data_IF_708581510339
#
_entry.id   IF_708581510339
#
_cell.length_a   1.000
_cell.length_b   1.000
_cell.length_c   1.000
_cell.angle_alpha   90.00
_cell.angle_beta   90.00
_cell.angle_gamma   90.00
#
_symmetry.space_group_name_H-M   'P 1'
#
loop_
_entity.id
_entity.type
_entity.pdbx_description
1 polymer ?
#
# COMPACT_ATOMS: atom_id res chain seq x y z
N UNK A 1 20.93 41.58 -52.79
CA UNK A 1 22.20 41.52 -52.56
C UNK A 1 21.99 40.92 -51.21
N UNK A 2 22.26 40.27 -50.17
CA UNK A 2 23.19 39.02 -50.68
C UNK A 2 22.52 37.75 -50.14
N UNK A 3 22.73 36.81 -50.27
CA UNK A 3 22.55 35.44 -49.98
C UNK A 3 23.23 34.80 -49.31
N UNK A 4 22.89 34.55 -48.27
CA UNK A 4 23.98 33.69 -47.69
C UNK A 4 23.11 31.97 -47.05
N UNK A 5 24.17 31.09 -47.52
CA UNK A 5 23.45 29.37 -47.47
C UNK A 5 23.30 28.76 -46.62
N UNK A 6 22.63 27.98 -46.14
CA UNK A 6 22.32 26.63 -45.23
C UNK A 6 23.12 25.68 -45.58
N UNK A 7 23.76 24.94 -44.68
CA UNK A 7 24.06 23.50 -44.85
C UNK A 7 23.24 22.43 -45.37
N UNK A 8 23.40 21.42 -45.94
CA UNK A 8 22.50 20.56 -46.35
C UNK A 8 23.24 19.25 -45.22
N UNK A 9 22.19 18.78 -44.66
CA UNK A 9 22.72 17.11 -43.97
C UNK A 9 21.99 16.47 -44.61
N UNK A 10 22.41 15.40 -45.25
CA UNK A 10 22.30 14.16 -45.68
C UNK A 10 21.71 12.78 -44.68
N UNK A 11 21.28 12.09 -45.13
CA UNK A 11 20.32 11.33 -44.60
C UNK A 11 21.55 9.76 -44.11
N UNK A 12 22.11 9.41 -43.25
CA UNK A 12 22.62 7.85 -43.35
C UNK A 12 21.64 6.94 -43.09
N UNK A 13 21.71 6.19 -43.32
CA UNK A 13 20.80 4.58 -44.18
C UNK A 13 21.07 3.56 -42.79
N UNK A 14 20.03 3.17 -42.22
CA UNK A 14 19.06 1.79 -41.69
C UNK A 14 20.55 0.98 -42.50
N UNK A 15 20.99 -0.28 -41.69
CA UNK A 15 21.31 -1.26 -42.46
C UNK A 15 20.96 -1.98 -40.53
N UNK A 16 20.26 -3.21 -40.83
CA UNK A 16 20.15 -4.06 -39.76
C UNK A 16 20.77 -5.26 -39.94
N UNK A 17 21.59 -5.69 -39.12
CA UNK A 17 21.60 -7.20 -38.84
C UNK A 17 21.03 -7.90 -37.74
N UNK A 18 20.09 -8.59 -38.06
CA UNK A 18 19.61 -10.16 -36.89
C UNK A 18 20.94 -11.17 -37.20
N UNK A 19 21.67 -11.83 -36.14
CA UNK A 19 22.38 -13.05 -36.30
C UNK A 19 22.59 -13.18 -34.59
N UNK A 20 22.00 -14.37 -34.24
CA UNK A 20 22.15 -15.47 -33.71
C UNK A 20 23.29 -16.07 -33.46
N UNK A 21 23.80 -16.87 -32.76
CA UNK A 21 24.38 -18.38 -32.36
C UNK A 21 25.41 -17.98 -31.29
N UNK A 22 26.08 -18.67 -30.30
CA UNK A 22 26.39 -19.63 -29.75
C UNK A 22 27.74 -19.92 -30.62
N UNK A 23 28.51 -20.10 -29.18
CA UNK A 23 29.75 -20.91 -29.69
C UNK A 23 31.06 -20.50 -28.80
N UNK A 24 31.63 -21.66 -27.69
CA UNK A 24 32.90 -21.93 -27.34
C UNK A 24 34.60 -21.43 -26.85
N UNK A 25 34.96 -21.63 -25.94
CA UNK A 25 36.39 -21.74 -25.44
C UNK A 25 37.36 -21.55 -26.03
N UNK A 26 38.47 -20.67 -25.65
CA UNK A 26 39.68 -21.26 -25.96
C UNK A 26 40.25 -20.39 -24.79
N UNK A 27 41.22 -21.46 -24.32
CA UNK A 27 41.90 -21.29 -22.98
C UNK A 27 43.29 -20.41 -23.67
N UNK A 28 43.80 -19.27 -22.83
CA UNK A 28 45.49 -19.02 -22.83
C UNK A 28 46.11 -18.44 -21.84
N UNK A 29 46.89 -19.73 -21.54
CA UNK A 29 47.93 -20.25 -19.99
C UNK A 29 49.07 -18.93 -20.40
N UNK A 30 49.23 -17.78 -19.62
CA UNK A 30 50.66 -16.95 -19.26
C UNK A 30 50.67 -17.31 -17.61
N UNK A 31 51.73 -18.08 -17.17
CA UNK A 31 52.32 -18.15 -15.99
C UNK A 31 53.45 -17.13 -15.86
N UNK A 32 52.95 -16.70 -14.43
CA UNK A 32 53.99 -15.58 -13.96
C UNK A 32 53.95 -16.44 -12.19
N UNK A 33 54.99 -16.66 -11.77
CA UNK A 33 55.22 -17.51 -10.40
C UNK A 33 54.74 -16.23 -9.08
N UNK A 34 53.96 -16.92 -8.45
CA UNK A 34 54.00 -16.07 -7.12
C UNK A 34 53.68 -17.66 -6.23
N UNK A 35 55.03 -17.70 -5.09
CA UNK A 35 54.68 -18.56 -4.53
C UNK A 35 53.13 -18.60 -3.11
N UNK A 36 52.29 -19.56 -3.17
CA UNK A 36 51.11 -19.73 -2.83
C UNK A 36 51.01 -20.82 -1.51
N UNK A 37 51.58 -20.92 -0.19
CA UNK A 37 51.18 -21.53 0.64
C UNK A 37 50.14 -22.50 0.83
N UNK A 38 49.91 -23.55 0.76
CA UNK A 38 48.96 -24.59 0.79
C UNK A 38 48.50 -24.64 2.51
N UNK A 39 47.66 -24.32 2.89
CA UNK A 39 46.99 -24.65 4.12
C UNK A 39 45.85 -25.34 3.74
N UNK A 40 46.06 -27.04 4.31
CA UNK A 40 45.39 -27.66 4.29
C UNK A 40 43.89 -27.53 5.37
N UNK A 41 43.10 -27.14 4.98
CA UNK A 41 41.64 -27.54 5.40
C UNK A 41 41.16 -28.67 5.55
N UNK A 42 41.16 -29.20 6.43
CA UNK A 42 40.30 -30.34 6.31
C UNK A 42 39.02 -30.21 6.54
N UNK A 43 38.00 -30.71 5.51
CA UNK A 43 36.78 -30.88 5.55
C UNK A 43 36.01 -31.65 6.45
N UNK A 44 35.51 -31.56 7.92
CA UNK A 44 35.34 -32.01 8.80
C UNK A 44 33.58 -31.90 8.42
N UNK A 45 33.22 -33.83 7.85
CA UNK A 45 31.80 -34.22 7.87
C UNK A 45 31.07 -33.78 8.93
N UNK A 46 29.85 -33.16 8.81
CA UNK A 46 28.96 -32.94 9.87
C UNK A 46 28.48 -34.79 10.07
N UNK A 47 27.87 -34.95 11.69
CA UNK A 47 27.34 -36.26 11.60
C UNK A 47 26.18 -36.55 11.08
N UNK A 48 25.95 -37.60 10.76
CA UNK A 48 24.61 -38.04 10.33
C UNK A 48 23.59 -37.67 11.48
N UNK A 49 22.41 -36.67 10.99
CA UNK A 49 21.08 -36.56 11.55
C UNK A 49 20.57 -37.65 11.77
N UNK A 50 20.22 -38.80 13.01
CA UNK A 50 19.61 -39.09 13.28
C UNK A 50 17.97 -38.53 12.68
N UNK A 51 17.03 -39.80 12.30
CA UNK A 51 15.44 -39.34 12.10
C UNK A 51 14.58 -39.46 13.47
N UNK A 52 13.79 -38.65 13.81
CA UNK A 52 12.80 -38.68 14.69
C UNK A 52 11.84 -39.70 14.69
N UNK A 53 11.74 -40.62 15.51
CA UNK A 53 10.48 -41.75 15.66
C UNK A 53 9.18 -41.46 15.47
N UNK A 54 8.46 -41.65 14.71
CA UNK A 54 7.16 -41.04 14.51
C UNK A 54 6.63 -41.83 15.80
N UNK A 55 6.02 -41.22 16.73
CA UNK A 55 5.37 -41.69 17.84
C UNK A 55 3.86 -41.57 16.79
N UNK A 56 3.09 -42.53 16.77
CA UNK A 56 2.02 -43.04 16.25
C UNK A 56 0.83 -42.41 17.37
N UNK A 57 0.21 -41.38 17.99
CA UNK A 57 -1.12 -40.95 18.68
C UNK A 57 -2.09 -41.85 17.61
N UNK A 58 -2.45 -42.98 18.77
CA UNK A 58 -4.05 -43.41 18.84
C UNK A 58 -5.04 -42.75 18.85
N UNK A 59 -5.76 -42.34 18.09
CA UNK A 59 -6.87 -41.72 17.74
C UNK A 59 -7.96 -42.68 18.41
N UNK A 60 -8.38 -42.23 19.68
CA UNK A 60 -8.94 -43.47 20.55
C UNK A 60 -10.69 -42.50 20.15
N UNK A 61 -11.55 -43.16 19.37
CA UNK A 61 -12.86 -43.21 18.39
C UNK A 61 -13.71 -43.21 19.89
N UNK A 62 -14.29 -42.53 20.80
CA UNK A 62 -15.54 -42.61 21.71
C UNK A 62 -16.41 -42.52 21.10
N UNK A 63 -17.13 -43.85 21.47
CA UNK A 63 -18.81 -43.59 20.32
C UNK A 63 -19.78 -43.00 21.28
N UNK A 64 -20.34 -42.35 20.37
CA UNK A 64 -21.23 -41.00 20.79
C UNK A 64 -22.96 -41.96 20.95
N UNK A 65 -23.50 -41.95 22.77
CA UNK A 65 -24.35 -42.59 22.85
C UNK A 65 -25.82 -42.15 21.72
N UNK A 66 -26.32 -42.95 21.28
CA UNK A 66 -27.36 -42.84 20.67
C UNK A 66 -28.86 -41.92 21.03
N UNK A 67 -29.37 -41.03 20.88
CA UNK A 67 -30.33 -39.83 21.61
C UNK A 67 -31.91 -40.84 21.67
N UNK A 68 -32.14 -41.18 22.50
CA UNK A 68 -33.17 -41.81 23.12
C UNK A 68 -34.48 -41.33 22.28
N UNK A 69 -35.36 -41.41 21.26
CA UNK A 69 -36.40 -40.99 20.88
C UNK A 69 -37.52 -40.83 21.61
N UNK A 70 -37.67 -39.95 22.56
CA UNK A 70 -38.68 -39.42 23.90
C UNK A 70 -39.70 -39.26 22.82
N UNK A 71 -41.26 -39.73 23.05
CA UNK A 71 -42.64 -40.00 22.24
C UNK A 71 -43.57 -38.81 22.70
N UNK A 72 -43.29 -38.07 21.73
CA UNK A 72 -44.38 -36.63 22.20
C UNK A 72 -45.71 -37.72 22.57
N UNK A 73 -46.48 -36.87 23.50
CA UNK A 73 -47.90 -37.28 23.84
C UNK A 73 -48.55 -36.61 22.85
N UNK A 74 -49.64 -37.50 22.45
CA UNK A 74 -50.87 -37.43 21.36
C UNK A 74 -52.10 -36.51 22.19
N UNK A 75 -51.65 -35.45 21.35
CA UNK A 75 -52.83 -34.05 21.52
C UNK A 75 -54.39 -34.40 21.43
N UNK A 76 -55.24 -35.07 22.23
CA UNK A 76 -56.61 -35.10 21.95
C UNK A 76 -57.50 -33.39 21.10
N UNK A 77 -57.91 -33.71 20.53
CA UNK A 77 -58.79 -32.18 20.17
C UNK A 77 -59.85 -31.91 21.07
N UNK A 78 -59.78 -30.93 21.35
CA UNK A 78 -60.80 -29.76 22.80
C UNK A 78 -61.58 -29.07 21.76
N UNK A 79 -62.90 -29.45 21.54
CA UNK A 79 -63.91 -28.97 20.56
C UNK A 79 -64.11 -27.61 21.62
N UNK A 80 -63.93 -26.70 21.47
CA UNK A 80 -64.33 -25.30 21.94
C UNK A 80 -64.88 -24.12 20.77
N UNK A 81 -66.39 -23.81 21.56
CA UNK A 81 -67.22 -23.42 20.65
C UNK A 81 -66.71 -22.14 19.98
N UNK A 82 -67.04 -21.66 19.03
CA UNK A 82 -66.07 -19.99 18.49
C UNK A 82 -67.13 -19.28 19.32
N UNK A 83 -66.03 -18.22 19.98
CA UNK A 83 -66.31 -16.94 20.68
C UNK A 83 -66.12 -16.41 19.93
N UNK A 84 -66.93 -15.11 18.84
CA UNK A 84 -67.43 -14.00 17.76
C UNK A 84 -66.46 -12.84 19.12
N UNK A 85 -65.06 -12.87 18.54
CA UNK A 85 -64.63 -11.26 19.06
C UNK A 85 -64.73 -10.81 17.71
N UNK A 86 -65.24 -9.66 18.01
CA UNK A 86 -65.40 -8.51 16.69
C UNK A 86 -63.79 -8.18 16.41
N UNK A 87 -63.03 -7.99 15.62
CA UNK A 87 -61.96 -7.47 15.59
C UNK A 87 -61.69 -5.70 15.81
N UNK A 88 -61.62 -5.64 16.99
CA UNK A 88 -60.69 -4.64 17.23
C UNK A 88 -59.95 -4.02 16.32
N UNK A 89 -59.70 -3.00 15.37
CA UNK A 89 -58.54 -2.10 14.70
C UNK A 89 -57.49 -1.62 15.22
N UNK A 90 -56.12 -2.64 15.52
CA UNK A 90 -55.42 -2.00 16.31
C UNK A 90 -55.31 -0.76 15.92
N UNK A 91 -54.09 0.14 16.65
CA UNK A 91 -54.15 1.57 15.80
C UNK A 91 -52.83 1.84 14.66
N UNK A 92 -53.41 2.16 13.52
CA UNK A 92 -52.17 1.91 12.24
C UNK A 92 -50.80 2.71 12.88
N UNK A 93 -49.67 1.78 13.03
CA UNK A 93 -48.32 2.31 13.61
C UNK A 93 -48.09 3.49 12.58
N UNK A 94 -47.87 4.86 12.94
CA UNK A 94 -48.21 5.86 11.59
C UNK A 94 -46.01 5.27 11.78
N UNK A 95 -45.39 4.49 10.93
CA UNK A 95 -44.17 4.79 10.10
C UNK A 95 -43.77 6.01 10.75
N UNK A 96 -43.10 6.24 11.58
CA UNK A 96 -41.90 7.74 11.61
C UNK A 96 -41.37 7.15 10.25
N UNK A 97 -40.85 8.35 9.46
CA UNK A 97 -40.08 8.78 8.26
C UNK A 97 -38.71 8.19 9.04
N UNK A 98 -37.86 6.81 8.81
CA UNK A 98 -36.30 7.17 9.10
C UNK A 98 -35.80 8.08 8.47
N UNK A 99 -35.27 9.22 9.02
CA UNK A 99 -34.82 10.34 8.60
C UNK A 99 -33.12 9.72 7.91
N UNK A 100 -33.40 9.80 6.33
CA UNK A 100 -32.41 9.07 5.32
C UNK A 100 -30.86 9.76 5.71
N UNK A 101 -30.49 8.88 6.13
CA UNK A 101 -28.82 9.74 6.94
C UNK A 101 -28.70 10.33 5.43
N UNK A 102 -28.65 11.81 5.60
CA UNK A 102 -27.69 12.40 4.11
C UNK A 102 -26.06 11.33 4.38
N UNK A 103 -25.96 11.14 3.33
CA UNK A 103 -24.76 10.29 2.63
C UNK A 103 -23.53 11.58 2.92
N UNK A 104 -22.72 11.33 4.41
CA UNK A 104 -21.85 12.46 4.22
C UNK A 104 -20.69 12.48 3.28
N UNK A 105 -20.65 13.72 2.83
CA UNK A 105 -19.89 13.88 1.78
C UNK A 105 -18.60 14.17 2.24
N UNK A 106 -17.67 13.62 1.73
CA UNK A 106 -15.93 13.44 1.88
C UNK A 106 -15.69 15.09 2.19
N UNK A 107 -14.89 15.56 3.15
CA UNK A 107 -14.45 16.93 3.50
C UNK A 107 -12.52 17.02 3.35
N UNK A 108 -12.41 18.12 2.81
CA UNK A 108 -10.94 18.00 2.48
C UNK A 108 -10.11 17.97 0.83
N UNK A 109 -9.06 17.65 0.96
CA UNK A 109 -8.54 17.53 0.00
C UNK A 109 -7.98 16.81 -0.38
N UNK A 110 -7.18 16.00 -1.37
CA UNK A 110 -6.47 15.25 -1.58
C UNK A 110 -5.36 15.66 -3.04
N UNK A 111 -4.27 15.35 -2.49
CA UNK A 111 -3.26 15.55 -2.89
C UNK A 111 -2.37 14.47 -3.56
N UNK A 112 -2.06 14.06 -4.84
CA UNK A 112 -1.46 12.85 -5.37
C UNK A 112 -0.50 13.14 -7.20
N UNK A 113 0.63 12.52 -6.94
CA UNK A 113 1.13 12.49 -8.13
C UNK A 113 0.65 11.95 -9.37
N UNK A 114 1.01 12.73 -10.55
CA UNK A 114 0.71 12.33 -11.94
C UNK A 114 1.62 12.15 -12.77
N UNK A 115 1.84 11.31 -13.69
CA UNK A 115 2.99 11.24 -14.84
C UNK A 115 2.55 11.36 -16.01
N UNK A 116 3.05 12.63 -16.39
CA UNK A 116 2.66 13.39 -17.55
C UNK A 116 3.15 13.16 -18.89
N UNK A 117 4.23 11.99 -19.28
CA UNK A 117 4.73 11.91 -20.27
C UNK A 117 5.91 11.21 -20.83
N UNK A 118 6.15 11.59 -21.92
CA UNK A 118 7.63 10.92 -22.74
C UNK A 118 8.44 11.35 -21.91
N UNK A 119 9.70 11.23 -22.29
CA UNK A 119 11.28 10.86 -21.70
C UNK A 119 11.85 12.52 -21.61
N UNK A 120 12.10 13.67 -21.20
CA UNK A 120 12.01 13.27 -19.19
C UNK A 120 10.82 13.20 -18.70
N UNK A 121 10.34 12.54 -17.91
CA UNK A 121 8.65 11.96 -17.37
C UNK A 121 8.43 13.42 -16.59
N UNK A 122 7.11 14.24 -17.26
CA UNK A 122 6.90 15.00 -16.54
C UNK A 122 5.88 14.81 -14.98
N UNK A 123 6.61 14.57 -14.17
CA UNK A 123 6.08 14.12 -12.85
C UNK A 123 5.57 15.44 -12.21
N UNK A 124 4.25 15.18 -11.85
CA UNK A 124 3.58 16.67 -11.28
C UNK A 124 2.98 16.46 -10.00
N UNK A 125 2.82 17.06 -9.03
CA UNK A 125 1.83 17.65 -7.51
C UNK A 125 0.67 17.75 -8.55
N UNK A 126 -0.72 17.09 -8.02
CA UNK A 126 -1.46 18.08 -8.16
C UNK A 126 -2.19 17.81 -7.03
N UNK A 127 -3.46 18.71 -6.47
CA UNK A 127 -4.46 18.88 -5.67
C UNK A 127 -5.56 18.76 -6.21
N UNK A 128 -7.02 18.62 -5.44
CA UNK A 128 -8.41 18.10 -5.86
C UNK A 128 -9.01 18.22 -4.45
N UNK A 129 -10.07 18.68 -4.02
CA UNK A 129 -11.13 18.70 -3.14
C UNK A 129 -11.47 17.23 -2.97
N UNK A 130 -12.17 16.68 -1.89
CA UNK A 130 -12.32 15.35 -1.53
C UNK A 130 -13.66 14.63 -2.57
N UNK A 131 -14.65 15.75 -3.18
CA UNK A 131 -15.34 15.46 -3.81
C UNK A 131 -14.99 15.47 -5.32
N UNK A 132 -13.84 15.44 -5.69
CA UNK A 132 -12.93 15.34 -7.33
C UNK A 132 -12.91 17.03 -7.61
N UNK A 133 -13.49 17.54 -7.07
CA UNK A 133 -14.07 18.66 -8.13
C UNK A 133 -12.20 19.62 -7.33
N UNK A 134 -12.25 20.66 -8.26
CA UNK A 134 -11.10 21.60 -8.24
C UNK A 134 -9.59 20.74 -8.42
N UNK A 135 -9.22 20.26 -8.96
CA UNK A 135 -8.52 19.53 -9.16
C UNK A 135 -7.08 20.56 -10.21
N UNK A 136 -5.71 20.69 -9.70
CA UNK A 136 -4.45 21.52 -10.33
C UNK A 136 -3.17 21.23 -9.76
N UNK A 137 -2.76 21.32 -10.60
CA UNK A 137 -1.51 20.99 -10.43
C UNK A 137 -0.86 22.10 -9.33
N UNK A 138 0.00 21.82 -8.37
CA UNK A 138 0.44 23.01 -7.81
C UNK A 138 2.23 22.70 -7.86
N UNK A 139 2.75 21.33 -8.17
CA UNK A 139 4.34 21.31 -8.33
C UNK A 139 4.66 20.92 -9.68
N UNK A 140 5.51 21.14 -10.04
CA UNK A 140 6.49 20.14 -11.04
C UNK A 140 7.68 19.07 -10.41
N UNK A 141 8.16 18.58 -11.40
CA UNK A 141 9.44 17.93 -11.03
C UNK A 141 9.33 16.26 -9.92
N UNK A 142 7.99 16.50 -9.74
CA UNK A 142 7.38 16.26 -7.48
C UNK A 142 6.56 14.87 -7.87
N UNK A 143 7.15 14.40 -6.81
CA UNK A 143 6.04 12.85 -6.15
C UNK A 143 6.12 12.67 -4.90
N UNK A 144 5.21 11.59 -4.97
CA UNK A 144 4.75 11.15 -3.14
C UNK A 144 4.61 12.51 -2.20
N UNK A 145 3.54 12.97 -2.62
CA UNK A 145 3.36 14.18 -2.22
C UNK A 145 2.48 13.47 -0.13
N UNK A 146 2.90 14.37 0.82
CA UNK A 146 2.55 14.08 2.20
C UNK A 146 2.12 15.50 2.67
N UNK A 147 0.82 15.55 2.90
CA UNK A 147 0.28 17.03 3.49
C UNK A 147 0.49 16.60 4.92
N UNK A 148 0.93 18.08 5.78
CA UNK A 148 1.21 18.40 7.17
C UNK A 148 -0.42 18.18 7.87
N UNK A 149 -0.71 17.57 9.02
CA UNK A 149 -1.75 17.08 9.81
C UNK A 149 -2.78 18.41 9.60
N UNK A 150 -2.30 19.71 9.93
CA UNK A 150 -3.26 20.92 9.97
C UNK A 150 -3.99 21.70 8.41
N UNK A 151 -2.67 20.67 7.39
CA UNK A 151 -3.03 21.18 5.84
C UNK A 151 -2.42 22.31 5.06
N UNK A 152 -1.77 23.05 6.28
CA UNK A 152 -0.91 24.05 5.45
C UNK A 152 0.39 23.88 5.03
N UNK A 153 0.95 22.54 5.05
CA UNK A 153 2.25 22.06 4.47
C UNK A 153 2.19 21.24 3.22
N UNK A 154 2.60 20.80 2.73
CA UNK A 154 2.85 19.41 2.14
C UNK A 154 4.21 19.19 1.95
N UNK A 155 4.95 17.67 1.95
CA UNK A 155 5.93 17.19 1.76
C UNK A 155 6.18 16.38 0.64
N UNK A 156 7.44 16.47 -0.34
CA UNK A 156 7.29 15.72 -1.39
C UNK A 156 8.55 15.69 -1.80
N UNK A 157 8.89 14.27 -2.81
CA UNK A 157 10.33 14.11 -3.32
C UNK A 157 10.12 14.80 -4.74
N UNK A 158 11.26 16.43 -4.85
CA UNK A 158 11.65 16.73 -6.00
C UNK A 158 12.51 15.75 -6.57
N UNK A 159 12.44 15.36 -8.04
CA UNK A 159 13.14 14.81 -8.96
C UNK A 159 14.25 15.39 -8.95
N UNK A 160 15.28 13.81 -8.51
CA UNK A 160 16.97 14.18 -8.67
C UNK A 160 17.23 15.25 -7.83
N UNK A 161 16.53 15.47 -6.47
CA UNK A 161 17.21 17.07 -5.76
C UNK A 161 17.09 16.32 -4.30
N UNK A 162 15.65 15.58 -3.67
CA UNK A 162 15.73 15.05 -2.52
C UNK A 162 14.42 15.16 -1.72
N UNK A 163 14.27 15.59 -0.73
CA UNK A 163 12.56 15.81 0.01
C UNK A 163 12.87 17.22 0.19
N UNK A 164 11.68 17.98 0.25
CA UNK A 164 10.87 19.30 0.22
C UNK A 164 9.90 19.09 1.16
N UNK A 165 9.63 20.50 1.41
CA UNK A 165 8.41 20.81 2.38
C UNK A 165 8.23 22.55 1.16
N UNK A 166 6.66 22.65 1.11
CA UNK A 166 6.35 23.88 0.43
C UNK A 166 5.21 24.29 1.20
N UNK A 167 4.53 25.45 0.93
CA UNK A 167 2.96 25.48 1.44
C UNK A 167 1.80 24.54 0.74
N UNK A 168 0.90 24.25 1.49
CA UNK A 168 0.06 23.38 0.55
C UNK A 168 -0.51 23.91 -0.70
N UNK A 169 -0.16 25.05 -1.29
CA UNK A 169 -0.49 24.96 -2.52
C UNK A 169 0.98 25.18 -3.85
N UNK A 170 2.59 24.70 -3.29
CA UNK A 170 3.28 24.51 -3.94
C UNK A 170 4.01 26.14 -3.76
N UNK A 171 3.87 26.71 -3.04
CA UNK A 171 4.65 27.71 -2.70
C UNK A 171 5.77 27.80 -1.81
N UNK A 172 6.75 28.82 -1.77
CA UNK A 172 7.74 28.82 -0.84
C UNK A 172 8.39 26.90 -0.80
N UNK A 173 9.04 26.79 -1.45
CA UNK A 173 9.58 25.04 -1.53
C UNK A 173 10.99 25.53 -1.21
N UNK A 174 10.92 24.74 0.27
CA UNK A 174 12.44 24.14 1.34
C UNK A 174 12.57 22.68 0.87
N UNK A 175 14.16 23.11 0.78
CA UNK A 175 14.77 21.11 0.61
C UNK A 175 14.76 21.03 2.29
N UNK A 176 14.64 19.81 2.66
CA UNK A 176 14.74 19.10 3.98
C UNK A 176 15.89 17.95 4.03
N UNK A 177 16.06 17.16 2.78
CA UNK A 177 16.84 16.53 3.00
C UNK A 177 17.80 16.14 1.21
N UNK A 178 18.62 16.13 1.37
CA UNK A 178 19.38 15.46 -0.51
C UNK A 178 19.34 14.23 -0.42
N UNK A 179 18.50 13.19 -0.78
CA UNK A 179 18.54 12.15 -1.29
C UNK A 179 18.31 11.66 -2.79
N UNK A 180 18.78 10.71 -3.29
CA UNK A 180 18.17 10.91 -4.83
C UNK A 180 17.08 9.77 -4.62
N UNK A 181 17.11 9.23 -3.63
CA UNK A 181 16.22 8.27 -3.85
C UNK A 181 15.03 7.63 -2.60
N UNK A 182 14.87 9.07 -2.39
CA UNK A 182 13.50 9.03 -1.15
C UNK A 182 12.35 8.77 -1.70
N UNK A 183 11.61 7.80 -1.14
CA UNK A 183 9.89 7.38 -2.05
C UNK A 183 9.25 6.78 -0.84
N UNK A 184 7.97 7.42 -1.08
CA UNK A 184 7.10 6.91 -0.17
C UNK A 184 6.86 7.22 1.02
N UNK A 185 6.28 8.50 1.22
CA UNK A 185 6.77 9.39 2.58
C UNK A 185 5.64 9.04 3.07
N UNK A 186 5.22 9.13 4.92
CA UNK A 186 4.03 9.08 5.41
C UNK A 186 4.51 10.30 6.72
N UNK A 187 4.04 11.17 7.23
CA UNK A 187 4.05 12.06 8.08
C UNK A 187 3.41 11.39 9.79
N UNK A 188 3.82 11.58 10.71
CA UNK A 188 4.00 10.93 11.86
C UNK A 188 2.44 11.98 12.15
N UNK A 189 1.19 11.47 12.91
CA UNK A 189 0.29 12.29 13.40
C UNK A 189 0.59 13.55 14.40
N UNK A 190 1.87 13.55 15.59
CA UNK A 190 1.98 14.88 15.32
C UNK A 190 2.81 15.63 14.81
N UNK A 191 3.11 15.69 13.75
CA UNK A 191 3.73 15.77 12.51
C UNK A 191 5.10 16.61 13.04
N UNK A 192 5.76 15.37 13.75
CA UNK A 192 7.55 15.33 13.84
C UNK A 192 8.48 14.47 12.98
N UNK A 193 8.14 13.59 12.66
CA UNK A 193 8.85 12.62 11.97
C UNK A 193 8.10 12.68 10.82
N UNK A 194 8.68 12.65 9.47
CA UNK A 194 8.57 12.15 8.23
C UNK A 194 9.86 11.03 7.75
N UNK A 195 8.62 9.86 7.91
CA UNK A 195 8.99 8.77 7.48
C UNK A 195 9.15 8.38 6.15
N UNK A 196 10.25 7.61 5.40
CA UNK A 196 10.36 7.13 3.73
C UNK A 196 10.93 6.24 3.52
N UNK A 197 10.96 5.41 2.49
CA UNK A 197 11.63 4.23 1.64
C UNK A 197 12.82 4.46 1.47
N UNK A 198 13.86 4.38 1.86
CA UNK A 198 15.17 4.69 1.67
C UNK A 198 16.08 4.13 0.83
N UNK A 199 16.97 4.40 -0.25
CA UNK A 199 17.42 3.06 -0.73
C UNK A 199 19.18 4.16 -1.19
N UNK A 200 20.15 3.73 -0.42
CA UNK A 200 21.20 5.21 -0.16
C UNK A 200 21.84 4.35 -1.68
N UNK A 201 22.13 3.53 -2.33
CA UNK A 201 22.89 3.95 -3.71
C UNK A 201 21.78 2.23 -4.02
N UNK A 202 22.03 2.38 -5.78
CA UNK A 202 21.23 1.10 -6.49
C UNK A 202 21.84 -0.08 -6.08
N UNK A 203 21.26 -0.96 -5.96
CA UNK A 203 21.35 -2.41 -5.17
C UNK A 203 21.96 -2.15 -3.98
N UNK A 204 21.85 -1.05 -3.08
CA UNK A 204 21.56 -1.27 -1.33
C UNK A 204 20.56 -2.02 -1.06
N UNK A 205 20.24 -2.73 0.04
CA UNK A 205 19.13 -2.83 0.86
C UNK A 205 18.04 -1.45 0.81
N UNK A 206 16.72 -1.46 0.72
CA UNK A 206 16.03 -0.63 1.18
C UNK A 206 15.64 -0.56 2.50
N UNK A 207 15.41 0.65 3.42
CA UNK A 207 15.56 0.82 4.41
C UNK A 207 14.40 1.85 4.70
N UNK A 208 13.66 1.97 5.75
CA UNK A 208 12.77 3.04 6.54
C UNK A 208 13.77 3.67 6.98
N UNK A 209 13.79 5.12 6.77
CA UNK A 209 14.48 6.33 7.53
C UNK A 209 13.87 7.28 7.69
N UNK A 210 13.78 8.02 8.60
CA UNK A 210 12.76 9.07 9.05
C UNK A 210 14.19 10.26 9.71
N UNK A 211 13.65 11.42 9.73
CA UNK A 211 13.83 13.24 10.09
C UNK A 211 12.95 13.82 10.47
N UNK A 212 13.12 14.81 10.98
CA UNK A 212 12.37 15.94 11.94
C UNK A 212 12.03 16.73 10.55
N UNK A 213 11.13 17.43 10.53
CA UNK A 213 10.60 18.49 9.26
C UNK A 213 11.51 19.33 8.69
N UNK A 214 12.56 19.73 9.94
CA UNK A 214 13.68 20.83 9.53
C UNK A 214 14.51 20.12 8.83
N UNK A 215 14.78 18.98 8.78
CA UNK A 215 15.56 18.38 8.10
C UNK A 215 16.71 17.80 9.58
N UNK A 216 16.77 17.71 10.29
CA UNK A 216 17.70 17.35 11.27
C UNK A 216 17.16 16.15 12.22
N UNK A 217 17.98 15.59 12.63
CA UNK A 217 17.66 14.28 13.65
C UNK A 217 17.63 13.13 13.04
N UNK A 218 18.04 12.59 11.52
CA UNK A 218 17.62 11.73 10.34
C UNK A 218 18.51 10.46 11.41
N UNK A 219 17.50 9.54 11.09
CA UNK A 219 18.18 8.14 11.67
C UNK A 219 17.28 7.15 10.73
N UNK A 220 17.93 5.92 11.04
CA UNK A 220 17.55 4.63 10.68
C UNK A 220 16.37 3.89 11.20
N UNK A 221 14.99 3.61 10.98
CA UNK A 221 13.67 3.09 11.74
C UNK A 221 14.12 1.05 11.81
N UNK A 222 14.38 1.27 10.50
CA UNK A 222 14.62 -0.30 9.91
C UNK A 222 15.41 -0.44 8.40
N UNK A 223 15.74 -1.64 8.49
CA UNK A 223 16.67 -2.13 7.48
C UNK A 223 15.90 -3.33 6.50
N UNK A 224 15.68 -3.42 5.25
CA UNK A 224 14.87 -4.40 4.43
C UNK A 224 13.30 -3.95 4.74
N UNK A 225 13.05 -2.39 4.70
CA UNK A 225 11.47 -2.10 4.65
C UNK A 225 11.42 -1.06 3.78
N UNK A 226 10.23 -1.13 3.08
CA UNK A 226 9.42 -0.43 2.48
C UNK A 226 8.19 0.28 2.74
N UNK A 227 7.57 1.49 2.19
CA UNK A 227 6.48 1.90 2.44
C UNK A 227 5.82 2.04 3.95
N UNK A 228 6.42 2.91 4.51
CA UNK A 228 5.89 2.82 5.62
C UNK A 228 4.43 3.53 6.03
N UNK A 229 3.71 3.58 7.12
CA UNK A 229 2.58 4.12 8.02
C UNK A 229 2.58 4.53 9.23
N UNK A 230 2.70 5.77 9.80
CA UNK A 230 2.83 5.42 11.17
C UNK A 230 1.25 5.51 11.62
N UNK A 231 1.18 4.64 12.66
CA UNK A 231 0.18 4.47 13.66
C UNK A 231 -0.47 5.78 14.13
N UNK A 232 -1.75 6.06 14.75
CA UNK A 232 -2.35 7.59 14.91
C UNK A 232 -1.62 7.65 16.40
N UNK A 233 -1.33 7.01 17.17
CA UNK A 233 -0.81 7.67 18.30
C UNK A 233 0.73 7.62 18.27
N UNK A 234 1.77 7.57 16.91
CA UNK A 234 2.63 8.15 16.66
C UNK A 234 3.83 6.63 17.52
N UNK A 235 3.24 5.43 17.87
CA UNK A 235 4.07 4.61 18.99
C UNK A 235 4.72 3.74 17.78
N UNK A 236 3.84 3.37 16.61
CA UNK A 236 3.78 1.99 15.68
C UNK A 236 4.02 2.66 14.26
N UNK A 237 4.86 1.85 13.59
CA UNK A 237 5.27 2.10 11.84
C UNK A 237 4.83 0.93 11.79
N UNK A 238 3.45 0.62 10.37
CA UNK A 238 3.42 -0.65 9.80
C UNK A 238 4.12 -0.51 8.58
N UNK A 239 4.70 -1.27 7.78
CA UNK A 239 5.40 -1.17 6.48
C UNK A 239 5.26 -2.54 5.76
N UNK A 240 5.98 -2.65 4.41
CA UNK A 240 6.48 -3.72 3.80
C UNK A 240 7.75 -4.71 3.92
N UNK A 241 7.70 -5.85 4.10
CA UNK A 241 8.89 -6.36 3.95
C UNK A 241 9.09 -7.58 3.20
N UNK A 242 10.26 -7.97 2.63
CA UNK A 242 10.56 -9.73 2.83
C UNK A 242 11.62 -10.02 3.50
N UNK A 243 11.14 -10.88 4.79
CA UNK A 243 12.82 -10.63 5.13
C UNK A 243 12.94 -12.29 5.40
N UNK A 244 14.35 -12.94 5.26
CA UNK A 244 14.27 -14.16 5.01
C UNK A 244 13.61 -14.81 3.99
N UNK A 245 12.92 -15.57 4.61
CA UNK A 245 11.82 -16.26 3.81
C UNK A 245 10.01 -15.93 4.01
N UNK A 246 9.96 -14.86 4.02
CA UNK A 246 8.57 -14.32 4.62
C UNK A 246 8.40 -13.12 3.81
N UNK A 247 7.63 -12.48 3.47
CA UNK A 247 7.17 -11.21 2.75
C UNK A 247 5.92 -11.35 3.40
N UNK A 248 5.30 -9.45 3.56
CA UNK A 248 4.45 -9.07 4.21
C UNK A 248 4.05 -7.90 4.95
N UNK A 249 3.71 -7.50 5.78
CA UNK A 249 3.54 -6.33 6.65
C UNK A 249 3.75 -6.60 7.71
N UNK A 250 4.62 -6.11 7.88
CA UNK A 250 5.42 -5.92 9.69
C UNK A 250 5.05 -4.80 10.34
N UNK A 251 5.07 -5.03 11.65
CA UNK A 251 5.05 -3.67 12.47
C UNK A 251 6.75 -3.64 13.52
N UNK A 252 6.95 -2.31 13.79
CA UNK A 252 8.11 -1.66 14.71
C UNK A 252 7.44 -0.83 15.40
N UNK A 253 8.63 -0.83 16.28
CA UNK A 253 8.13 0.97 17.39
C UNK A 253 8.61 2.12 16.50
N UNK A 254 8.14 2.71 16.80
CA UNK A 254 8.28 4.06 16.21
C UNK A 254 9.94 4.62 16.29
N UNK A 255 10.58 4.20 17.76
CA UNK A 255 11.90 4.48 17.71
C UNK A 255 13.33 3.33 17.16
N UNK A 256 12.39 2.81 16.85
CA UNK A 256 13.26 1.17 16.05
C UNK A 256 13.11 -0.07 16.73
N UNK A 257 14.28 -1.09 16.73
CA UNK A 257 13.87 -2.65 17.25
C UNK A 257 14.02 -3.60 16.47
N UNK A 258 13.19 -4.54 17.17
CA UNK A 258 13.15 -6.04 16.30
C UNK A 258 11.24 -5.48 15.59
N UNK A 259 11.27 -5.78 14.38
CA UNK A 259 10.48 -5.76 13.54
C UNK A 259 9.79 -7.19 14.02
N UNK A 260 8.23 -7.04 13.96
CA UNK A 260 7.48 -8.27 14.52
C UNK A 260 6.76 -8.03 13.13
N UNK A 261 6.50 -10.01 12.36
CA UNK A 261 5.49 -9.97 11.22
C UNK A 261 3.93 -9.78 11.59
N UNK A 262 3.04 -9.21 10.89
CA UNK A 262 1.79 -8.85 11.09
C UNK A 262 0.97 -9.39 10.32
N UNK A 263 1.39 -9.69 9.01
CA UNK A 263 0.67 -10.42 8.00
C UNK A 263 1.43 -11.46 7.53
N UNK A 264 0.85 -12.82 6.84
CA UNK A 264 1.68 -14.17 5.80
C UNK A 264 1.52 -13.33 4.78
N UNK A 265 0.36 -12.57 3.98
CA UNK A 265 0.44 -12.25 2.97
C UNK A 265 1.11 -11.37 2.34
N UNK A 266 1.70 -11.49 0.88
CA UNK A 266 2.35 -10.50 0.52
C UNK A 266 1.60 -9.49 0.00
N UNK A 267 1.38 -8.68 1.47
CA UNK A 267 0.69 -6.90 1.31
C UNK A 267 1.43 -6.02 1.03
N UNK A 268 1.15 -5.12 0.32
CA UNK A 268 2.07 -3.92 0.56
C UNK A 268 0.94 -2.39 0.94
N UNK A 269 1.50 -1.51 0.68
CA UNK A 269 1.24 -0.41 0.99
C UNK A 269 0.50 -0.13 2.20
N UNK A 270 0.75 -0.41 3.38
CA UNK A 270 -0.38 -0.20 4.38
C UNK A 270 -1.01 1.03 4.80
N UNK A 271 -1.86 1.61 4.49
CA UNK A 271 -2.45 3.04 5.49
C UNK A 271 -3.63 2.36 6.87
N UNK A 272 -2.84 3.16 7.66
CA UNK A 272 -3.94 3.41 9.21
C UNK A 272 -5.27 3.50 9.16
N UNK A 273 -6.14 3.47 9.48
CA UNK A 273 -7.36 4.13 9.88
C UNK A 273 -7.04 5.42 10.63
N UNK A 274 -7.90 6.40 10.86
CA UNK A 274 -7.46 7.59 12.06
C UNK A 274 -7.60 7.05 13.20
N UNK A 275 -9.01 6.44 13.34
CA UNK A 275 -8.90 5.72 14.57
C UNK A 275 -7.73 4.49 15.61
N UNK A 276 -6.99 4.51 14.25
CA UNK A 276 -6.32 3.35 14.56
C UNK A 276 -6.64 1.53 14.76
N UNK A 277 -7.83 1.64 14.10
CA UNK A 277 -8.32 0.94 14.84
C UNK A 277 -8.44 -0.58 13.09
N UNK A 278 -8.09 -0.34 12.52
CA UNK A 278 -7.73 -0.80 10.99
C UNK A 278 -6.83 -0.23 10.20
N UNK A 279 -6.35 -1.46 9.25
CA UNK A 279 -5.25 -1.11 8.32
C UNK A 279 -5.83 -1.27 6.35
N UNK A 280 -5.86 -0.25 5.84
CA UNK A 280 -6.18 -0.82 4.36
C UNK A 280 -4.44 -1.03 3.66
N UNK A 281 -4.45 -2.21 2.63
CA UNK A 281 -3.54 -2.45 2.01
C UNK A 281 -3.94 -3.11 0.66
N UNK A 282 -3.00 -3.32 -0.14
CA UNK A 282 -3.45 -4.22 -1.33
C UNK A 282 -2.46 -5.43 -0.91
N UNK A 283 -2.96 -6.68 -2.00
CA UNK A 283 -2.34 -7.77 -2.08
C UNK A 283 -2.28 -8.21 -3.65
N UNK A 284 -1.47 -8.88 -3.76
CA UNK A 284 -1.64 -8.98 -5.53
C UNK A 284 -1.93 -10.48 -5.76
N UNK A 285 -3.25 -10.50 -6.35
CA UNK A 285 -3.69 -11.94 -6.68
C UNK A 285 -4.03 -12.85 -8.16
N UNK A 286 -3.17 -13.46 -8.30
CA UNK A 286 -2.69 -13.36 -10.13
C UNK A 286 -2.22 -12.92 -10.90
N UNK A 287 -1.40 -11.72 -10.09
CA UNK A 287 -0.87 -10.50 -11.16
C UNK A 287 -1.72 -9.44 -10.80
N UNK A 288 -3.18 -9.29 -10.04
CA UNK A 288 -4.27 -8.47 -10.14
C UNK A 288 -4.12 -7.58 -8.41
N UNK A 289 -3.75 -6.47 -8.21
CA UNK A 289 -3.60 -6.24 -6.83
C UNK A 289 -5.46 -5.56 -6.82
N UNK A 290 -5.24 -6.15 -5.48
CA UNK A 290 -6.95 -5.94 -4.71
C UNK A 290 -6.86 -5.69 -3.13
N UNK A 291 -7.66 -4.54 -2.89
CA UNK A 291 -7.70 -3.56 -1.44
C UNK A 291 -8.68 -4.52 -0.84
N UNK A 292 -7.41 -4.82 0.30
CA UNK A 292 -8.01 -5.51 1.43
C UNK A 292 -8.10 -4.47 3.10
N UNK A 293 -8.64 -4.75 4.37
CA UNK A 293 -8.82 -4.68 5.32
C UNK A 293 -8.47 -5.54 6.32
N UNK A 294 -7.69 -4.65 7.21
CA UNK A 294 -7.56 -5.90 8.51
C UNK A 294 -7.51 -4.68 9.52
N UNK A 295 -8.16 -5.60 11.05
CA UNK A 295 -7.77 -4.81 12.01
C UNK A 295 -6.06 -4.71 12.97
N UNK A 296 -6.24 -3.88 13.75
CA UNK A 296 -4.92 -3.35 14.30
C UNK A 296 -4.02 -4.95 14.55
N UNK A 297 -4.90 -5.62 15.54
CA UNK A 297 -4.99 -6.72 16.36
C UNK A 297 -4.75 -8.25 15.22
N UNK A 298 -4.73 -7.80 13.35
CA UNK A 298 -4.48 -9.10 12.96
C UNK A 298 -5.33 -9.93 12.64
N UNK A 299 -7.25 -9.77 13.24
CA UNK A 299 -7.99 -10.75 13.37
C UNK A 299 -8.81 -9.53 11.45
N UNK A 300 -10.08 -10.17 11.67
CA UNK A 300 -10.54 -9.52 10.33
C UNK A 300 -10.60 -9.21 8.99
N UNK A 301 -9.54 -9.92 8.46
CA UNK A 301 -9.21 -9.76 7.40
C UNK A 301 -10.70 -9.37 6.45
N UNK A 302 -10.86 -8.68 5.43
CA UNK A 302 -11.23 -8.27 4.84
C UNK A 302 -11.26 -8.05 3.23
N UNK A 303 -11.52 -8.20 2.06
CA UNK A 303 -11.26 -8.36 0.65
C UNK A 303 -12.47 -7.01 0.55
N UNK A 304 -11.63 -5.92 -0.17
CA UNK A 304 -13.25 -4.71 -0.31
C UNK A 304 -13.33 -4.58 -2.25
N UNK A 305 -12.38 -4.88 -2.94
CA UNK A 305 -12.25 -5.15 -4.25
C UNK A 305 -12.53 -6.44 -4.85
N UNK A 306 -12.91 -6.32 -6.35
CA UNK A 306 -13.31 -7.88 -6.54
C UNK A 306 -12.96 -7.92 -8.14
N UNK A 307 -12.71 -6.74 -8.43
CA UNK A 307 -12.47 -6.89 -10.11
C UNK A 307 -11.44 -6.83 -11.00
N UNK A 308 -11.35 -7.06 -12.14
CA UNK A 308 -10.29 -8.17 -12.96
C UNK A 308 -9.00 -6.21 -13.18
N UNK A 309 -9.49 -5.51 -12.42
CA UNK A 309 -8.54 -3.96 -12.45
C UNK A 309 -8.34 -3.86 -11.53
N UNK A 310 -6.14 -3.30 -11.48
CA UNK A 310 -5.71 -2.83 -10.30
C UNK A 310 -6.53 -2.26 -9.29
N UNK A 311 -6.05 -1.94 -8.23
CA UNK A 311 -6.75 -1.23 -6.53
C UNK A 311 -5.55 -0.95 -6.01
N UNK A 312 -4.86 0.11 -5.84
CA UNK A 312 -3.64 0.33 -5.23
C UNK A 312 -3.73 1.75 -4.72
N UNK A 313 -3.04 2.35 -3.88
CA UNK A 313 -2.35 3.36 -3.12
C UNK A 313 -3.83 3.59 -2.39
N UNK A 314 -4.47 3.19 -1.80
CA UNK A 314 -5.20 3.53 -0.76
C UNK A 314 -4.93 4.27 0.03
N UNK A 315 -6.01 5.06 0.99
CA UNK A 315 -5.82 5.92 1.90
C UNK A 315 -7.06 6.42 2.62
N UNK A 316 -6.64 6.05 4.04
CA UNK A 316 -8.18 6.84 4.52
C UNK A 316 -8.64 8.15 4.29
N UNK A 317 -10.30 8.84 4.42
CA UNK A 317 -10.51 10.09 4.68
C UNK A 317 -10.23 10.03 6.41
N UNK A 318 -10.10 11.39 6.66
CA UNK A 318 -9.68 11.86 8.08
C UNK A 318 -10.76 11.27 8.85
N UNK A 319 -11.84 11.45 8.38
CA UNK A 319 -13.12 10.81 9.24
C UNK A 319 -13.53 9.35 9.52
N UNK A 320 -12.49 8.66 8.24
CA UNK A 320 -13.00 7.31 8.66
C UNK A 320 -13.99 6.52 7.40
N UNK A 321 -14.33 7.22 7.39
CA UNK A 321 -15.75 7.02 6.20
C UNK A 321 -15.39 6.46 5.15
N UNK A 322 -14.51 6.60 4.55
CA UNK A 322 -13.91 6.84 2.93
C UNK A 322 -12.49 6.10 3.35
N UNK A 323 -12.22 5.41 1.85
CA UNK A 323 -11.37 5.01 0.95
C UNK A 323 -11.13 5.48 -0.16
N UNK A 324 -9.50 6.38 -0.50
CA UNK A 324 -9.53 6.34 -1.72
C UNK A 324 -8.69 5.60 -2.16
N UNK A 325 -8.13 5.38 -3.66
CA UNK A 325 -7.20 4.60 -4.13
C UNK A 325 -7.53 5.17 -5.79
N UNK A 326 -6.67 3.74 -6.21
CA UNK A 326 -6.05 4.76 -7.37
C UNK A 326 -6.47 3.25 -8.41
N UNK A 327 -7.26 2.94 -9.88
CA UNK A 327 -7.76 1.85 -10.49
C UNK A 327 -7.53 2.38 -11.86
N UNK A 328 -7.04 1.14 -12.88
CA UNK A 328 -7.73 1.32 -13.85
C UNK A 328 -8.54 0.96 -14.96
N UNK A 329 -9.64 0.71 -13.88
CA UNK A 329 -10.95 0.42 -14.05
C UNK A 329 -11.77 1.06 -14.51
N UNK A 330 -12.19 0.81 -15.99
CA UNK A 330 -12.73 1.56 -16.65
C UNK A 330 -12.39 2.27 -18.04
N UNK A 331 -10.86 1.71 -18.14
CA UNK A 331 -9.93 1.88 -19.08
C UNK A 331 -8.65 2.85 -19.10
N UNK A 332 -8.81 3.25 -17.82
CA UNK A 332 -7.68 4.73 -17.74
C UNK A 332 -7.49 4.81 -16.20
N UNK A 333 -6.62 5.30 -15.66
CA UNK A 333 -6.05 5.09 -14.21
C UNK A 333 -6.41 6.49 -14.10
N UNK A 334 -7.40 6.34 -12.71
CA UNK A 334 -8.43 6.95 -12.30
C UNK A 334 -7.97 7.42 -10.43
N UNK A 335 -8.85 7.99 -10.28
CA UNK A 335 -8.85 8.46 -8.04
C UNK A 335 -10.25 7.86 -8.15
N UNK A 336 -10.46 7.28 -7.09
CA UNK A 336 -11.96 6.69 -6.96
C UNK A 336 -11.93 6.64 -5.21
N UNK A 337 -13.27 6.65 -4.92
CA UNK A 337 -13.37 6.92 -3.83
C UNK A 337 -15.03 5.51 -3.55
N UNK A 338 -14.33 4.49 -2.15
CA UNK A 338 -15.54 4.00 -1.60
C UNK A 338 -16.21 4.31 -0.46
N UNK A 339 -16.95 3.58 0.38
CA UNK A 339 -17.12 3.84 1.86
C UNK A 339 -16.21 3.22 2.62
N UNK A 340 -15.99 2.38 3.80
CA UNK A 340 -14.67 2.37 4.55
C UNK A 340 -15.10 1.11 4.84
N UNK A 341 -16.09 0.17 4.31
CA UNK A 341 -16.69 -0.90 3.90
C UNK A 341 -16.13 -1.50 3.21
N UNK A 342 -16.20 -0.79 1.77
CA UNK A 342 -15.84 -1.38 0.30
C UNK A 342 -16.99 -1.08 -0.76
N UNK A 343 -18.00 -0.34 -0.14
CA UNK A 343 -19.51 -0.48 -0.62
C UNK A 343 -19.23 1.36 -1.60
N UNK A 344 -19.90 1.32 -2.30
CA UNK A 344 -20.36 2.56 -3.05
C UNK A 344 -19.03 2.99 -3.84
N UNK A 345 -18.28 2.18 -4.80
CA UNK A 345 -16.97 2.67 -5.60
C UNK A 345 -17.76 3.90 -6.56
N UNK A 346 -17.32 5.27 -6.47
CA UNK A 346 -17.20 6.40 -7.48
C UNK A 346 -16.18 6.93 -7.97
N UNK A 347 -15.83 6.87 -9.33
CA UNK A 347 -14.95 7.67 -9.44
C UNK A 347 -14.61 9.21 -9.86
N UNK A 348 -13.99 9.75 -9.20
CA UNK A 348 -13.66 11.08 -9.26
C UNK A 348 -13.10 11.68 -10.31
N UNK A 349 -11.55 11.02 -10.60
CA UNK A 349 -11.15 12.03 -11.74
C UNK A 349 -10.96 11.05 -12.62
N UNK A 350 -10.62 11.17 -13.98
CA UNK A 350 -9.75 10.27 -14.62
C UNK A 350 -8.74 10.93 -15.50
N UNK A 351 -7.83 9.88 -16.07
CA UNK A 351 -6.48 10.50 -16.49
C UNK A 351 -5.77 11.10 -15.68
N UNK A 352 -4.74 10.00 -14.43
CA UNK A 352 -4.55 10.21 -13.32
C UNK A 352 -3.41 9.07 -13.41
N UNK A 353 -2.57 8.73 -14.24
CA UNK A 353 -1.72 7.45 -14.15
C UNK A 353 -0.52 8.01 -13.06
N UNK A 354 -0.63 6.90 -12.24
CA UNK A 354 0.98 6.94 -10.84
C UNK A 354 2.30 6.87 -11.50
N UNK A 355 2.68 7.46 -10.73
CA UNK A 355 4.74 7.43 -10.98
C UNK A 355 5.09 6.13 -10.47
N UNK A 356 4.36 5.42 -9.50
CA UNK A 356 4.48 3.74 -8.99
C UNK A 356 2.97 3.36 -9.06
N UNK A 357 2.81 2.78 -9.84
CA UNK A 357 1.70 1.86 -10.25
C UNK A 357 1.33 1.36 -9.31
N UNK A 358 2.10 0.49 -7.99
CA UNK A 358 1.78 -0.17 -6.99
C UNK A 358 1.70 0.43 -5.85
N UNK A 359 2.28 1.29 -5.90
CA UNK A 359 2.86 1.65 -4.37
C UNK A 359 2.58 3.31 -3.95
N UNK A 360 2.23 4.01 -4.38
CA UNK A 360 2.09 5.48 -4.49
C UNK A 360 0.91 5.39 -3.82
N UNK A 361 0.80 5.99 -2.69
CA UNK A 361 -0.44 6.63 -1.60
C UNK A 361 -0.64 8.23 -2.09
N UNK A 362 -1.94 7.61 -2.13
CA UNK A 362 -2.50 9.44 -1.90
C UNK A 362 -2.68 9.98 -0.49
N UNK A 363 -2.58 11.38 -0.88
CA UNK A 363 -2.56 11.72 0.81
C UNK A 363 -3.76 12.78 1.16
N UNK A 364 -4.41 13.28 2.27
CA UNK A 364 -5.77 13.31 2.32
C UNK A 364 -5.60 14.53 3.61
N UNK A 365 -5.73 16.04 3.47
CA UNK A 365 -6.23 16.33 4.53
C UNK A 365 -7.56 16.91 5.00
N UNK A 366 -7.61 17.32 6.35
CA UNK A 366 -9.35 17.68 6.76
C UNK A 366 -10.15 18.29 5.63
#
# INVERSE_FOLDING_TARGET
MSESARPNFAPWLIAGFVGCSVFCLALSILAVGGYFFFGQTTIVSPPPISSPVATAFAIATSPTPLATATLLPTLTPVITNPITTTPTLAPALTRTPIATATASRPTGKIAFSVNRGDPPPDKQVWVMNADGTGAKQILDRASSPVFSRDGTKIFYYHWDDGIFVANADGTEPKKIVGESNAKFFDLSHDGQWLAWTSQPSRGAPVNIDAVLPDGTGKRTITFGGSLPSWSPDDKQIIFHSCRATACGLFKINSAGGDAIQFTSDVGAAPAWSPNGQRIVYHIDIDGIKQLFTINANGTGKKQLTHTAAHHVGAQWSRDGNFIFYRSPEGGSWAIWRMTADGANPIKLIDNVPPIDEAYEKLTITK
#
